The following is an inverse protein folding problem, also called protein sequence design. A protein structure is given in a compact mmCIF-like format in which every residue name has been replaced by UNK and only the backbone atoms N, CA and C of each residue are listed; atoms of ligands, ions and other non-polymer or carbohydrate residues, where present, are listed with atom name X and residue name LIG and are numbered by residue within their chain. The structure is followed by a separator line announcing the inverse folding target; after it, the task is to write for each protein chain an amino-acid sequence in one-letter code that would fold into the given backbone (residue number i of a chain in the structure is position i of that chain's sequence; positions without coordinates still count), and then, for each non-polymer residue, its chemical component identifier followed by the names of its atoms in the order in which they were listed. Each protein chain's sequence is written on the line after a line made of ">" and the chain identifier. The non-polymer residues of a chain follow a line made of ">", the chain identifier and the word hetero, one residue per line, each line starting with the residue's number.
data_IF_481692124240
#
_entry.id   IF_481692124240
#
_cell.length_a   1.000
_cell.length_b   1.000
_cell.length_c   1.000
_cell.angle_alpha   90.00
_cell.angle_beta   90.00
_cell.angle_gamma   90.00
#
_symmetry.space_group_name_H-M   'P 1'
#
loop_
_entity.id
_entity.type
_entity.pdbx_description
1 polymer ?
#
# COMPACT_ATOMS: atom_id res chain seq x y z
N UNK A 1 -21.56 -15.24 6.39
CA UNK A 1 -21.62 -14.03 7.83
C UNK A 1 -20.75 -13.67 8.24
N UNK A 2 -20.99 -12.32 9.34
CA UNK A 2 -19.98 -11.38 9.37
C UNK A 2 -19.56 -11.64 10.96
N UNK A 3 -17.93 -11.20 11.15
CA UNK A 3 -17.66 -10.97 12.67
C UNK A 3 -17.43 -9.97 12.88
N UNK A 4 -17.03 -9.23 14.31
CA UNK A 4 -16.09 -8.68 15.41
C UNK A 4 -16.02 -9.23 15.98
N UNK A 5 -14.78 -9.41 16.48
CA UNK A 5 -14.15 -10.15 18.37
C UNK A 5 -13.54 -9.26 18.69
N UNK A 6 -13.89 -9.36 20.19
CA UNK A 6 -12.97 -8.70 21.08
C UNK A 6 -11.59 -8.08 20.78
N UNK A 7 -11.15 -6.89 20.79
CA UNK A 7 -9.69 -5.98 20.71
C UNK A 7 -8.76 -6.87 21.93
N UNK A 8 -9.91 -5.85 22.94
CA UNK A 8 -8.99 -5.51 23.88
C UNK A 8 -9.60 -6.49 25.02
N UNK A 9 -10.05 -7.62 24.91
CA UNK A 9 -10.43 -8.60 25.85
C UNK A 9 -10.33 -9.85 25.33
N UNK A 10 -8.66 -10.64 25.51
CA UNK A 10 -8.38 -11.68 25.12
C UNK A 10 -8.92 -12.91 25.53
N UNK A 11 -9.28 -13.02 26.53
CA UNK A 11 -10.12 -14.00 27.57
C UNK A 11 -11.56 -14.34 26.60
N UNK A 12 -12.07 -13.15 26.18
CA UNK A 12 -13.22 -13.57 26.06
C UNK A 12 -13.38 -13.22 23.90
N UNK A 13 -12.27 -12.52 23.68
CA UNK A 13 -12.20 -13.40 22.40
C UNK A 13 -11.69 -14.62 22.21
N UNK A 14 -10.88 -14.89 22.94
CA UNK A 14 -10.42 -16.61 22.75
C UNK A 14 -11.87 -17.70 23.01
N UNK A 15 -12.71 -17.02 24.09
CA UNK A 15 -13.76 -17.89 24.41
C UNK A 15 -15.00 -17.54 23.24
N UNK A 16 -14.77 -16.19 22.43
CA UNK A 16 -15.73 -16.16 20.96
C UNK A 16 -15.53 -17.00 19.71
N UNK A 17 -13.62 -17.44 19.90
CA UNK A 17 -13.50 -18.53 18.76
C UNK A 17 -13.63 -19.65 19.29
N UNK A 18 -13.37 -20.35 20.60
CA UNK A 18 -13.83 -21.83 20.94
C UNK A 18 -15.76 -21.38 20.38
N UNK A 19 -16.20 -20.33 20.73
CA UNK A 19 -17.70 -20.55 20.67
C UNK A 19 -17.78 -20.99 19.39
N UNK A 20 -16.99 -20.00 18.26
CA UNK A 20 -17.92 -19.96 16.47
C UNK A 20 -17.41 -21.52 16.34
N UNK A 21 -16.27 -22.04 17.19
CA UNK A 21 -15.92 -23.18 16.60
C UNK A 21 -16.95 -24.32 16.61
N UNK A 22 -17.30 -24.39 17.79
CA UNK A 22 -18.48 -25.53 18.40
C UNK A 22 -19.68 -25.17 17.60
N UNK A 23 -20.26 -23.75 17.28
CA UNK A 23 -21.46 -23.21 16.23
C UNK A 23 -20.94 -23.94 14.90
N UNK A 24 -19.58 -23.90 14.20
CA UNK A 24 -19.54 -24.45 12.86
C UNK A 24 -19.68 -25.88 12.88
N UNK A 25 -19.42 -26.52 13.98
CA UNK A 25 -19.39 -28.13 13.76
C UNK A 25 -21.06 -28.33 14.06
N UNK A 26 -22.31 -27.36 14.12
CA UNK A 26 -23.32 -27.85 14.24
C UNK A 26 -24.00 -27.33 12.54
N UNK A 27 -23.90 -26.54 11.98
CA UNK A 27 -23.66 -26.42 10.30
C UNK A 27 -23.83 -27.46 9.59
N UNK A 28 -24.65 -27.50 9.07
CA UNK A 28 -25.05 -28.15 7.63
C UNK A 28 -25.06 -27.60 6.04
N UNK A 29 -24.85 -26.66 6.20
CA UNK A 29 -24.89 -25.70 5.15
C UNK A 29 -22.97 -25.39 4.78
N UNK A 30 -22.55 -24.67 3.88
CA UNK A 30 -21.73 -23.85 3.67
C UNK A 30 -21.23 -23.06 4.50
N UNK A 31 -20.05 -22.60 5.39
CA UNK A 31 -19.77 -21.61 5.45
C UNK A 31 -18.82 -20.73 5.56
N UNK A 32 -18.72 -19.46 4.58
CA UNK A 32 -17.95 -18.50 4.44
C UNK A 32 -17.77 -17.35 5.71
N UNK A 33 -17.36 -16.96 6.69
CA UNK A 33 -16.83 -16.42 7.71
C UNK A 33 -16.15 -15.46 7.60
N UNK A 34 -16.60 -13.75 7.56
CA UNK A 34 -16.05 -12.80 7.09
C UNK A 34 -15.83 -11.88 7.84
N UNK A 35 -15.03 -11.08 8.55
CA UNK A 35 -14.86 -9.83 9.38
C UNK A 35 -13.72 -9.77 10.39
N UNK A 36 -13.09 -9.04 11.37
CA UNK A 36 -12.20 -8.50 12.00
C UNK A 36 -12.33 -9.55 12.91
N UNK A 37 -11.10 -10.19 13.63
CA UNK A 37 -11.17 -11.18 14.38
C UNK A 37 -10.41 -10.40 15.49
N UNK A 38 -9.38 -9.58 15.12
CA UNK A 38 -8.40 -9.60 16.31
C UNK A 38 -7.36 -10.57 16.81
N UNK A 39 -6.78 -11.43 15.60
CA UNK A 39 -6.17 -12.00 15.92
C UNK A 39 -4.88 -12.06 16.44
N UNK A 40 -4.11 -10.47 15.58
CA UNK A 40 -2.96 -10.38 15.71
C UNK A 40 -1.76 -11.28 15.18
N UNK A 41 -2.10 -11.36 13.77
CA UNK A 41 -1.32 -12.57 12.74
C UNK A 41 -0.21 -12.16 11.99
N UNK A 42 0.87 -11.96 12.49
CA UNK A 42 2.46 -11.34 12.97
C UNK A 42 2.84 -11.85 10.85
N UNK A 43 2.81 -10.87 10.05
CA UNK A 43 3.10 -11.28 8.85
C UNK A 43 4.35 -12.19 8.67
N UNK A 44 5.90 -11.36 9.88
CA UNK A 44 6.83 -11.92 9.05
C UNK A 44 7.16 -13.89 10.26
N UNK A 45 6.27 -13.58 11.68
CA UNK A 45 7.00 -14.64 12.16
C UNK A 45 5.71 -15.89 11.94
N UNK A 46 4.68 -15.41 11.38
CA UNK A 46 3.28 -16.12 11.60
C UNK A 46 2.80 -16.50 13.12
N UNK A 47 3.24 -15.71 13.95
CA UNK A 47 2.97 -15.74 15.45
C UNK A 47 1.46 -15.09 15.74
N UNK A 48 0.40 -15.72 16.14
CA UNK A 48 -0.83 -15.06 16.07
C UNK A 48 -1.15 -15.44 17.64
N UNK A 49 -2.59 -14.81 17.75
CA UNK A 49 -3.64 -14.55 19.02
C UNK A 49 -3.87 -16.20 19.07
N UNK A 50 -4.09 -17.01 20.43
CA UNK A 50 -4.33 -18.36 20.37
C UNK A 50 -5.80 -18.44 20.37
N UNK A 51 -6.79 -17.27 20.27
CA UNK A 51 -8.09 -17.31 19.41
C UNK A 51 -8.07 -17.82 17.94
N UNK A 52 -7.33 -17.51 17.46
CA UNK A 52 -6.80 -18.65 15.91
C UNK A 52 -7.03 -20.12 15.78
N UNK A 53 -5.98 -20.45 16.47
CA UNK A 53 -5.82 -21.62 17.16
C UNK A 53 -7.36 -22.49 17.62
N UNK A 54 -7.84 -21.37 18.49
CA UNK A 54 -9.06 -21.54 19.15
C UNK A 54 -10.06 -22.06 17.87
N UNK A 55 -10.23 -21.19 17.06
CA UNK A 55 -11.23 -21.19 15.91
C UNK A 55 -11.10 -22.24 14.75
N UNK A 56 -9.65 -22.16 15.01
CA UNK A 56 -9.34 -23.34 13.60
C UNK A 56 -9.09 -24.93 14.16
N UNK A 57 -9.37 -25.17 14.79
CA UNK A 57 -9.20 -26.27 15.77
C UNK A 57 -9.80 -27.15 15.09
N UNK A 58 -9.38 -28.68 15.06
CA UNK A 58 -9.88 -29.70 14.21
C UNK A 58 -10.15 -29.06 12.84
N UNK A 59 -9.43 -28.73 12.10
CA UNK A 59 -9.46 -28.10 10.75
C UNK A 59 -11.03 -27.50 10.60
N UNK A 60 -11.84 -26.72 11.41
CA UNK A 60 -13.34 -26.82 11.47
C UNK A 60 -13.68 -25.21 10.84
N UNK A 61 -12.57 -24.24 10.80
CA UNK A 61 -12.88 -23.27 10.04
C UNK A 61 -11.13 -23.46 9.26
N UNK A 62 -11.12 -23.22 8.09
CA UNK A 62 -9.92 -23.42 7.55
C UNK A 62 -9.55 -21.56 6.59
N UNK A 63 -8.69 -20.87 7.19
CA UNK A 63 -8.50 -19.44 6.40
C UNK A 63 -8.38 -19.42 4.79
N UNK A 64 -9.16 -19.22 4.14
CA UNK A 64 -8.84 -18.88 2.79
C UNK A 64 -7.87 -17.31 2.76
N UNK A 65 -6.55 -17.45 3.16
CA UNK A 65 -5.94 -17.10 2.95
C UNK A 65 -5.42 -16.49 1.30
N UNK A 66 -4.95 -15.05 1.78
CA UNK A 66 -4.82 -14.63 0.67
C UNK A 66 -3.48 -15.05 -0.32
N UNK A 67 -3.15 -14.95 -1.55
CA UNK A 67 -1.50 -15.09 -1.72
C UNK A 67 -0.53 -14.22 -1.54
N UNK A 68 -1.00 -12.86 -1.28
CA UNK A 68 0.15 -11.72 -0.54
C UNK A 68 -0.53 -11.48 0.41
N UNK A 69 -0.35 -11.52 1.70
CA UNK A 69 -0.31 -11.07 3.03
C UNK A 69 0.12 -9.78 2.96
N UNK A 70 -0.40 -8.64 3.76
CA UNK A 70 -0.74 -7.07 3.68
C UNK A 70 -1.11 -7.15 5.12
N UNK A 71 -0.30 -6.02 5.92
CA UNK A 71 -0.77 -5.81 7.13
C UNK A 71 -2.41 -5.24 7.51
N UNK A 72 -3.34 -5.71 8.13
CA UNK A 72 -3.99 -4.60 8.33
C UNK A 72 -4.70 -3.85 9.55
N UNK A 73 -3.26 -4.04 10.43
CA UNK A 73 -3.36 -3.07 11.33
C UNK A 73 -1.59 -2.37 11.39
N UNK A 74 -1.85 -1.06 11.75
CA UNK A 74 -0.43 -0.05 11.77
C UNK A 74 -0.86 1.18 12.31
N UNK A 75 -0.72 0.97 14.09
CA UNK A 75 -0.71 1.90 14.50
C UNK A 75 0.31 2.80 14.59
N UNK A 76 0.64 4.04 14.84
CA UNK A 76 1.37 5.16 14.71
C UNK A 76 2.38 4.50 13.10
N UNK A 77 3.60 5.83 13.51
CA UNK A 77 4.85 5.57 12.08
C UNK A 77 5.86 5.71 13.02
N UNK A 78 6.70 4.65 12.04
CA UNK A 78 6.81 3.82 11.45
C UNK A 78 5.57 2.88 12.34
N UNK A 79 5.09 1.91 11.64
CA UNK A 79 3.93 1.05 12.16
C UNK A 79 4.46 0.06 13.67
N UNK A 80 3.68 0.42 14.49
CA UNK A 80 4.13 -0.52 16.01
C UNK A 80 3.51 -2.11 15.77
N UNK A 81 2.47 -1.91 14.88
CA UNK A 81 2.23 -3.75 14.43
C UNK A 81 1.92 -4.27 13.00
N UNK A 82 2.44 -5.45 12.74
CA UNK A 82 2.08 -5.58 11.46
C UNK A 82 1.74 -6.51 11.18
N UNK A 83 0.72 -6.89 11.62
CA UNK A 83 -0.43 -7.92 12.09
C UNK A 83 -1.65 -7.79 10.69
N UNK A 84 -2.06 -9.30 10.76
CA UNK A 84 -3.49 -9.19 10.03
C UNK A 84 -4.42 -9.28 10.84
N UNK A 85 -5.69 -8.43 11.22
CA UNK A 85 -6.82 -8.63 11.83
C UNK A 85 -8.26 -9.28 11.61
N UNK A 86 -7.86 -8.91 9.82
CA UNK A 86 -9.21 -9.38 9.13
C UNK A 86 -9.31 -10.55 8.19
N UNK A 87 -9.84 -11.31 8.67
CA UNK A 87 -9.81 -12.77 8.03
C UNK A 87 -10.90 -13.14 6.99
N UNK A 88 -10.78 -14.46 6.61
CA UNK A 88 -12.23 -15.23 5.54
C UNK A 88 -11.46 -16.64 5.64
N UNK A 89 -12.65 -16.84 6.81
CA UNK A 89 -12.34 -18.31 6.55
C UNK A 89 -13.70 -19.18 6.20
N UNK A 90 -13.39 -20.24 6.62
CA UNK A 90 -14.11 -21.57 5.59
C UNK A 90 -14.83 -22.53 6.16
N UNK A 91 -15.95 -22.89 6.58
CA UNK A 91 -16.37 -24.26 7.43
C UNK A 91 -17.56 -24.87 6.35
N UNK A 92 -17.12 -26.03 6.71
CA UNK A 92 -18.23 -26.93 5.68
C UNK A 92 -17.41 -27.70 4.60
N UNK A 93 -18.89 -27.43 3.75
CA UNK A 93 -18.56 -27.61 2.20
C UNK A 93 -17.57 -26.82 1.51
N UNK A 94 -17.75 -25.19 2.40
CA UNK A 94 -16.85 -24.59 1.50
C UNK A 94 -15.72 -24.63 1.57
N UNK A 95 -14.60 -25.61 2.52
CA UNK A 95 -13.33 -25.12 2.55
C UNK A 95 -13.02 -25.71 0.87
N UNK A 96 -14.18 -26.65 0.70
CA UNK A 96 -13.26 -27.30 -0.91
C UNK A 96 -13.61 -26.78 -1.83
N UNK A 97 -14.00 -25.60 -1.99
CA UNK A 97 -13.82 -24.88 -2.82
C UNK A 97 -12.79 -24.26 -3.26
N UNK A 98 -12.67 -23.84 -4.50
CA UNK A 98 -11.75 -22.75 -5.07
C UNK A 98 -11.99 -22.05 -4.50
N UNK A 99 -11.05 -20.82 -3.98
CA UNK A 99 -10.97 -19.65 -3.17
C UNK A 99 -10.12 -19.07 -3.75
N UNK A 100 -10.41 -17.07 -3.96
CA UNK A 100 -9.37 -16.32 -4.18
C UNK A 100 -9.58 -15.11 -2.92
N UNK A 101 -8.82 -14.59 -2.34
CA UNK A 101 -8.50 -13.68 -1.38
C UNK A 101 -7.58 -12.69 -1.35
N UNK A 102 -8.11 -11.27 -1.05
CA UNK A 102 -6.96 -10.01 -1.13
C UNK A 102 -7.14 -8.92 0.15
N UNK A 103 -6.54 -8.76 0.62
CA UNK A 103 -6.53 -7.75 1.60
C UNK A 103 -6.62 -6.55 0.78
N UNK A 104 -7.55 -5.76 0.81
CA UNK A 104 -7.51 -4.60 -0.18
C UNK A 104 -6.70 -3.55 0.62
N UNK A 105 -6.02 -2.82 0.18
CA UNK A 105 -4.93 -2.09 0.55
C UNK A 105 -5.00 -0.56 -0.45
N UNK A 106 -5.45 0.61 0.02
CA UNK A 106 -5.34 1.61 -0.96
C UNK A 106 -4.73 2.57 -0.42
N UNK A 107 -4.14 3.75 -1.46
CA UNK A 107 -2.80 4.67 -0.75
C UNK A 107 -3.75 5.52 0.10
N UNK A 108 -2.80 5.67 1.46
CA UNK A 108 -3.22 6.35 2.47
C UNK A 108 -4.25 5.17 3.51
N UNK A 109 -4.11 3.86 3.45
CA UNK A 109 -4.87 3.23 4.47
C UNK A 109 -3.77 3.48 6.15
N UNK A 110 -2.71 3.70 5.66
CA UNK A 110 -1.56 3.62 7.01
C UNK A 110 -0.94 5.28 7.00
N UNK A 111 -1.04 4.87 8.17
CA UNK A 111 -1.02 4.46 9.49
C UNK A 111 -2.80 4.85 10.27
N UNK A 112 -2.65 3.73 11.09
CA UNK A 112 -4.27 3.65 11.27
C UNK A 112 -4.10 4.67 12.54
N UNK A 113 -4.96 5.56 12.41
CA UNK A 113 -5.32 7.36 13.59
C UNK A 113 -6.83 7.28 13.58
N UNK A 114 -7.12 8.36 13.90
CA UNK A 114 -8.38 8.55 13.86
C UNK A 114 -8.88 9.28 12.45
N UNK A 115 -8.73 9.24 11.45
CA UNK A 115 -9.13 9.24 10.18
C UNK A 115 -8.76 7.73 9.37
N UNK A 116 -8.15 6.75 9.49
CA UNK A 116 -7.97 5.60 8.98
C UNK A 116 -8.48 4.74 9.53
N UNK A 117 -9.04 3.53 9.12
CA UNK A 117 -9.26 2.55 9.82
C UNK A 117 -8.22 1.83 10.56
N UNK A 118 -8.44 0.92 11.66
CA UNK A 118 -7.53 -0.36 11.75
C UNK A 118 -7.68 -1.70 11.24
N UNK A 119 -8.65 -1.40 10.15
CA UNK A 119 -9.12 -2.51 9.53
C UNK A 119 -9.10 -2.16 8.54
N UNK A 120 -9.00 -3.69 7.50
CA UNK A 120 -9.16 -3.81 5.87
C UNK A 120 -9.93 -4.21 5.33
N UNK A 121 -10.89 -3.56 4.27
CA UNK A 121 -11.86 -4.54 3.35
C UNK A 121 -10.59 -6.02 2.99
N UNK A 122 -11.75 -6.97 2.72
CA UNK A 122 -11.02 -8.23 2.50
C UNK A 122 -11.87 -9.02 1.38
N UNK A 123 -11.65 -8.57 0.19
CA UNK A 123 -12.48 -9.57 -0.60
C UNK A 123 -12.21 -10.75 -0.86
N UNK A 124 -13.02 -12.23 -1.13
CA UNK A 124 -12.58 -12.96 -1.24
C UNK A 124 -14.17 -13.53 -2.36
N UNK A 125 -13.01 -14.23 -3.38
CA UNK A 125 -14.25 -15.16 -4.58
C UNK A 125 -14.31 -16.99 -3.92
N UNK A 126 -15.14 -17.37 -4.12
CA UNK A 126 -15.49 -18.51 -4.27
C UNK A 126 -16.09 -19.24 -5.68
N UNK A 127 -15.88 -20.53 -5.93
CA UNK A 127 -15.70 -21.18 -6.73
C UNK A 127 -16.41 -22.57 -6.26
N UNK A 128 -17.99 -22.78 -6.12
CA UNK A 128 -18.65 -23.59 -5.49
C UNK A 128 -18.37 -25.56 -6.37
N UNK A 129 -18.38 -24.81 -7.63
CA UNK A 129 -18.52 -25.92 -8.78
C UNK A 129 -16.56 -26.67 -9.08
N UNK A 130 -16.19 -25.91 -8.44
CA UNK A 130 -14.38 -26.00 -8.86
C UNK A 130 -13.58 -26.20 -7.58
N UNK A 131 -13.40 -27.70 -7.47
CA UNK A 131 -12.56 -28.13 -6.23
C UNK A 131 -11.39 -27.46 -5.91
N UNK A 132 -11.06 -27.15 -4.73
CA UNK A 132 -9.60 -25.97 -4.04
C UNK A 132 -8.36 -27.16 -4.62
N UNK A 133 -7.39 -26.21 -5.00
CA UNK A 133 -6.47 -27.09 -5.87
C UNK A 133 -5.61 -27.55 -4.43
N UNK A 134 -5.22 -28.90 -4.94
CA UNK A 134 -4.27 -29.57 -3.90
C UNK A 134 -2.96 -28.74 -3.86
N UNK A 135 -3.34 -28.08 -1.93
CA UNK A 135 -2.00 -27.11 -1.23
C UNK A 135 -1.39 -28.09 -1.33
N UNK A 136 -0.47 -28.08 -1.67
CA UNK A 136 1.13 -29.49 -1.05
C UNK A 136 0.98 -29.37 0.24
N UNK A 137 0.97 -30.60 1.00
CA UNK A 137 1.19 -30.26 2.45
C UNK A 137 2.41 -30.38 2.60
N UNK A 138 2.38 -29.00 3.50
CA UNK A 138 3.84 -28.76 4.22
C UNK A 138 3.88 -30.21 5.05
N UNK A 139 5.09 -31.15 4.55
CA UNK A 139 5.34 -32.05 6.11
C UNK A 139 5.22 -31.72 7.03
N UNK A 140 4.73 -31.85 8.27
CA UNK A 140 5.09 -31.46 9.67
C UNK A 140 6.14 -32.12 10.21
N UNK A 141 7.39 -31.55 9.81
CA UNK A 141 8.60 -32.22 9.81
C UNK A 141 8.25 -32.07 11.85
N UNK A 142 9.21 -32.92 12.38
CA UNK A 142 9.30 -32.89 13.34
C UNK A 142 10.45 -31.92 13.93
N UNK A 143 9.57 -31.10 14.89
CA UNK A 143 10.77 -30.26 16.11
C UNK A 143 12.08 -30.63 16.04
N UNK A 144 12.60 -29.31 15.14
CA UNK A 144 14.16 -29.31 15.72
C UNK A 144 14.84 -29.11 16.55
N UNK A 145 15.43 -29.80 17.35
CA UNK A 145 15.96 -28.78 18.54
C UNK A 145 16.85 -27.93 18.10
N UNK A 146 16.69 -27.00 19.18
CA UNK A 146 17.30 -25.62 18.36
C UNK A 146 18.64 -25.63 18.39
N UNK A 147 19.25 -25.17 17.37
CA UNK A 147 20.66 -25.10 17.00
C UNK A 147 20.60 -23.85 17.03
N UNK A 148 21.35 -22.35 17.32
CA UNK A 148 21.30 -21.50 16.96
C UNK A 148 21.57 -21.07 15.80
N UNK A 149 20.09 -20.18 14.89
CA UNK A 149 20.31 -19.71 13.55
C UNK A 149 21.01 -18.71 13.98
N UNK A 150 21.96 -18.80 12.93
CA UNK A 150 22.50 -17.54 12.20
C UNK A 150 21.95 -16.58 12.35
N UNK A 151 22.40 -14.89 13.19
CA UNK A 151 21.71 -14.03 12.49
C UNK A 151 21.84 -13.62 11.50
N UNK A 152 20.82 -13.31 10.71
CA UNK A 152 20.12 -12.77 9.28
C UNK A 152 21.01 -11.29 9.25
N UNK A 153 20.77 -11.28 8.02
CA UNK A 153 21.38 -9.79 7.73
C UNK A 153 21.14 -8.77 8.42
N UNK A 154 22.10 -7.70 9.69
CA UNK A 154 21.89 -6.47 10.07
C UNK A 154 22.66 -5.82 9.42
N UNK A 155 22.15 -4.38 9.69
CA UNK A 155 23.17 -3.27 10.01
C UNK A 155 24.08 -3.34 10.48
N UNK A 156 25.75 -2.95 10.12
CA UNK A 156 26.72 -2.91 11.27
C UNK A 156 26.69 -1.43 11.93
N UNK A 157 25.63 -0.50 11.77
CA UNK A 157 25.87 1.16 12.24
C UNK A 157 24.69 1.22 11.22
N UNK A 158 24.03 2.82 11.68
CA UNK A 158 23.13 3.58 11.12
C UNK A 158 23.47 3.94 9.66
N UNK A 159 22.82 3.83 9.05
CA UNK A 159 22.87 4.15 7.60
C UNK A 159 22.40 4.98 6.75
N UNK A 160 21.81 5.60 5.75
CA UNK A 160 21.46 5.95 4.43
C UNK A 160 20.77 4.43 3.62
N UNK A 161 19.53 4.51 3.69
CA UNK A 161 18.83 3.54 2.53
C UNK A 161 18.64 4.66 0.84
N UNK A 162 18.98 3.81 0.07
CA UNK A 162 18.68 5.01 -1.29
C UNK A 162 17.95 4.44 -2.14
N UNK A 163 18.00 4.76 -2.88
CA UNK A 163 16.66 4.61 -4.28
C UNK A 163 17.43 3.81 -5.52
N UNK A 164 18.43 3.60 -5.43
CA UNK A 164 19.65 3.02 -5.87
C UNK A 164 20.75 2.55 -5.58
N UNK A 165 21.49 1.44 -6.11
CA UNK A 165 23.05 1.17 -5.89
C UNK A 165 24.04 2.11 -5.86
N UNK A 166 24.27 3.00 -5.16
CA UNK A 166 25.17 4.63 -5.39
C UNK A 166 24.79 5.55 -4.64
N UNK A 167 25.64 6.29 -3.89
CA UNK A 167 25.77 7.40 -3.21
C UNK A 167 25.19 8.85 -4.27
N UNK A 168 25.30 8.86 -5.77
CA UNK A 168 24.69 9.86 -6.12
C UNK A 168 23.15 8.94 -6.37
N UNK A 169 22.14 8.16 -6.08
CA UNK A 169 21.03 8.32 -5.75
C UNK A 169 20.25 8.56 -4.49
N UNK A 170 19.40 8.99 -4.57
CA UNK A 170 18.31 9.84 -3.77
C UNK A 170 18.23 9.21 -2.23
N UNK A 171 18.67 9.69 -0.93
CA UNK A 171 17.74 8.67 0.07
C UNK A 171 16.47 8.71 0.15
N UNK A 172 15.96 7.14 0.40
CA UNK A 172 14.87 6.32 0.52
C UNK A 172 14.38 5.90 1.59
N UNK A 173 15.63 6.29 3.06
CA UNK A 173 15.25 6.12 4.32
C UNK A 173 16.53 6.01 5.12
N UNK A 174 16.50 5.46 6.39
CA UNK A 174 17.68 5.08 7.12
C UNK A 174 17.64 3.82 7.82
N UNK A 175 18.38 3.66 8.17
CA UNK A 175 19.04 1.72 9.12
C UNK A 175 19.52 2.28 10.06
N UNK A 176 19.22 1.84 11.26
CA UNK A 176 20.29 1.71 12.63
C UNK A 176 21.01 0.76 12.42
N UNK A 177 21.95 0.64 13.76
CA UNK A 177 22.87 -0.21 13.81
C UNK A 177 22.18 -1.94 14.81
N UNK A 178 22.60 -2.70 14.09
CA UNK A 178 22.03 -4.05 14.75
C UNK A 178 20.82 -3.88 14.05
N UNK A 179 20.10 -3.14 13.18
CA UNK A 179 18.41 -3.42 12.58
C UNK A 179 19.15 -4.10 11.09
N UNK A 180 17.82 -5.30 11.52
CA UNK A 180 17.46 -6.42 10.59
C UNK A 180 17.02 -6.30 9.75
N UNK A 181 18.27 -6.73 8.26
CA UNK A 181 17.78 -6.37 7.20
C UNK A 181 17.32 -7.24 6.24
N UNK A 182 16.36 -7.39 5.10
CA UNK A 182 15.62 -8.48 4.60
C UNK A 182 15.87 -8.03 2.75
N UNK A 183 17.22 -8.83 2.67
CA UNK A 183 17.88 -8.37 1.28
C UNK A 183 17.45 -9.46 0.50
N UNK A 184 16.68 -9.00 -0.69
CA UNK A 184 16.09 -9.47 -1.69
C UNK A 184 16.86 -9.90 -3.43
N UNK A 185 18.20 -8.84 -3.07
CA UNK A 185 18.86 -8.69 -4.53
C UNK A 185 20.38 -8.13 -4.23
N UNK A 186 21.06 -8.40 -5.48
CA UNK A 186 22.22 -7.28 -5.86
C UNK A 186 22.78 -6.59 -6.67
N UNK A 187 23.82 -5.73 -6.39
CA UNK A 187 23.54 -5.15 -8.32
C UNK A 187 24.52 -5.65 -8.73
N UNK A 188 25.11 -5.73 -9.98
CA UNK A 188 25.80 -6.43 -10.66
C UNK A 188 27.21 -6.41 -9.76
N UNK A 189 27.87 -5.63 -9.91
CA UNK A 189 28.92 -5.31 -8.78
C UNK A 189 29.01 -5.79 -7.94
N UNK A 190 27.95 -6.28 -6.85
CA UNK A 190 27.94 -7.16 -5.52
C UNK A 190 28.04 -6.05 -4.71
N UNK A 191 28.64 -4.60 -4.50
CA UNK A 191 28.47 -3.39 -3.75
C UNK A 191 27.97 -3.02 -2.92
N UNK A 192 26.35 -3.26 -3.39
CA UNK A 192 25.51 -2.77 -2.94
C UNK A 192 24.21 -3.86 -2.65
N UNK A 193 23.57 -3.86 -1.93
CA UNK A 193 22.09 -4.83 -1.61
C UNK A 193 20.65 -4.22 -1.61
N UNK A 194 19.60 -4.44 -2.65
CA UNK A 194 18.66 -4.19 -2.37
C UNK A 194 17.67 -5.29 -1.29
N UNK A 195 16.92 -4.22 -0.78
CA UNK A 195 15.82 -4.22 0.56
C UNK A 195 14.70 -4.73 -0.11
N UNK A 196 13.64 -5.74 0.42
CA UNK A 196 12.29 -5.88 0.25
C UNK A 196 11.42 -4.67 0.20
N UNK A 197 11.70 -3.78 0.64
CA UNK A 197 11.45 -2.19 0.57
C UNK A 197 11.65 -1.71 -0.87
N UNK A 198 12.52 -2.51 -1.74
CA UNK A 198 13.17 -1.86 -3.02
C UNK A 198 14.34 -0.74 -2.55
N UNK A 199 14.45 -0.24 -1.30
CA UNK A 199 15.81 0.34 -1.08
C UNK A 199 16.80 -0.42 -1.37
N UNK A 200 17.70 0.34 -1.05
CA UNK A 200 19.31 -0.05 -1.74
C UNK A 200 20.24 0.26 -0.30
N UNK A 201 20.96 -0.82 0.15
CA UNK A 201 22.49 -0.45 1.22
C UNK A 201 23.79 -0.84 0.53
N UNK A 202 24.34 0.15 0.89
CA UNK A 202 26.02 -0.63 0.06
C UNK A 202 26.07 -1.71 1.34
N UNK A 203 27.02 -2.61 0.42
CA UNK A 203 26.96 -3.79 0.85
C UNK A 203 28.40 -4.37 2.07
N UNK A 204 28.86 -3.19 2.33
CA UNK A 204 30.01 -3.00 3.45
C UNK A 204 29.38 -2.48 5.08
N UNK A 205 28.01 -2.50 4.96
CA UNK A 205 27.34 -1.79 6.03
C UNK A 205 26.26 -3.26 6.27
N UNK A 206 26.38 -3.90 5.84
CA UNK A 206 25.49 -5.55 6.35
C UNK A 206 26.75 -6.25 6.78
N UNK A 207 26.01 -6.81 7.85
CA UNK A 207 27.19 -7.88 8.92
C UNK A 207 26.18 -9.37 8.22
N UNK A 208 26.32 -10.35 7.92
CA UNK A 208 25.59 -11.47 7.92
C UNK A 208 25.14 -11.81 6.95
N UNK A 209 25.63 -11.07 5.12
CA UNK A 209 24.50 -10.90 4.09
C UNK A 209 24.88 -12.33 3.39
N UNK A 210 23.54 -12.79 2.53
CA UNK A 210 23.34 -14.12 2.12
C UNK A 210 24.61 -14.12 1.08
N UNK A 211 25.31 -15.53 0.91
CA UNK A 211 26.05 -15.78 0.42
C UNK A 211 25.64 -16.00 -1.48
N UNK A 212 25.01 -16.41 -1.34
CA UNK A 212 23.32 -16.39 -2.75
C UNK A 212 22.36 -15.35 -3.08
N UNK A 213 23.03 -13.95 -3.40
CA UNK A 213 21.67 -12.94 -3.43
C UNK A 213 21.58 -12.86 -4.93
N UNK A 214 20.25 -12.97 -5.42
CA UNK A 214 19.91 -12.51 -6.64
C UNK A 214 20.20 -11.49 -7.72
N UNK A 215 20.78 -11.21 -8.45
CA UNK A 215 21.22 -10.19 -9.31
C UNK A 215 20.26 -9.42 -9.47
N UNK A 216 19.96 -8.04 -9.30
CA UNK A 216 18.95 -7.21 -9.53
C UNK A 216 19.49 -5.81 -10.64
N UNK A 217 18.94 -5.93 -11.54
CA UNK A 217 18.90 -4.35 -12.80
C UNK A 217 19.00 -3.11 -11.67
N UNK A 218 19.82 -2.33 -11.99
CA UNK A 218 19.93 -0.93 -10.54
C UNK A 218 18.64 -0.16 -11.59
N UNK A 219 17.84 0.26 -11.17
CA UNK A 219 17.28 1.69 -11.61
C UNK A 219 17.97 2.45 -12.30
N UNK A 220 17.93 2.80 -13.78
CA UNK A 220 18.63 4.04 -14.27
C UNK A 220 18.79 5.00 -13.52
N UNK A 221 20.43 5.41 -13.36
CA UNK A 221 19.95 7.13 -12.89
C UNK A 221 19.56 7.78 -13.08
N UNK A 222 18.46 8.81 -12.89
CA UNK A 222 17.92 10.09 -13.49
C UNK A 222 18.75 10.67 -14.52
N UNK A 223 18.87 10.44 -15.64
CA UNK A 223 20.04 11.21 -16.61
C UNK A 223 19.15 12.92 -16.37
N UNK A 224 19.96 13.93 -16.42
CA UNK A 224 19.28 15.16 -16.66
C UNK A 224 18.54 15.19 -17.79
N UNK A 225 17.50 15.88 -18.01
CA UNK A 225 16.61 15.64 -19.29
C UNK A 225 17.21 16.22 -20.37
N UNK A 226 17.26 15.65 -21.29
CA UNK A 226 18.21 16.39 -22.86
C UNK A 226 17.87 17.33 -22.88
N UNK A 227 17.81 18.67 -23.59
CA UNK A 227 17.26 19.94 -24.21
C UNK A 227 16.08 19.26 -25.04
N UNK A 228 15.43 20.07 -25.00
CA UNK A 228 13.95 19.34 -25.66
C UNK A 228 14.14 19.58 -26.88
N UNK A 229 14.29 18.79 -27.74
CA UNK A 229 14.23 18.42 -29.28
C UNK A 229 12.97 19.01 -29.97
N UNK A 230 13.79 19.56 -30.95
CA UNK A 230 12.27 20.42 -31.93
C UNK A 230 11.67 19.24 -32.61
N UNK A 231 10.30 18.99 -32.88
CA UNK A 231 9.87 18.15 -33.57
C UNK A 231 10.03 17.43 -34.65
N UNK A 232 10.55 16.28 -35.03
CA UNK A 232 10.53 15.31 -36.41
C UNK A 232 8.89 15.19 -36.68
N UNK A 233 8.82 15.26 -37.84
CA UNK A 233 7.48 14.76 -38.30
C UNK A 233 6.94 13.43 -38.27
N UNK A 234 5.99 12.78 -37.91
CA UNK A 234 5.74 11.31 -37.48
C UNK A 234 5.40 10.78 -38.69
N UNK A 235 5.62 9.41 -39.03
CA UNK A 235 5.61 8.45 -40.23
C UNK A 235 4.03 8.32 -40.33
N UNK A 236 3.52 8.21 -41.27
CA UNK A 236 2.26 7.60 -41.34
C UNK A 236 1.50 6.02 -40.36
N UNK A 237 0.39 6.35 -40.01
CA UNK A 237 -0.77 5.54 -39.26
C UNK A 237 -0.88 4.25 -39.86
N UNK A 238 -0.93 3.08 -39.25
CA UNK A 238 -2.04 2.10 -39.57
C UNK A 238 -3.38 1.57 -39.25
N UNK A 239 -3.93 1.31 -39.54
CA UNK A 239 -5.19 1.01 -39.82
C UNK A 239 -6.57 0.74 -38.38
N UNK A 240 -7.31 1.17 -38.49
CA UNK A 240 -8.12 1.65 -36.89
C UNK A 240 -8.56 -0.03 -36.41
N UNK A 241 -8.45 -0.13 -35.17
CA UNK A 241 -9.02 -1.26 -34.22
C UNK A 241 -10.33 -1.04 -33.74
N UNK A 242 -11.35 -1.83 -34.04
CA UNK A 242 -12.73 -1.63 -33.40
C UNK A 242 -12.61 -1.10 -32.18
N UNK A 243 -13.69 0.18 -31.87
CA UNK A 243 -13.99 1.17 -30.75
C UNK A 243 -15.03 0.30 -29.72
N UNK A 244 -14.14 0.16 -28.52
CA UNK A 244 -14.57 0.00 -26.94
C UNK A 244 -15.52 1.50 -26.99
N UNK A 245 -16.65 1.08 -25.80
CA UNK A 245 -17.37 1.91 -25.26
C UNK A 245 -16.55 3.67 -24.75
N UNK A 246 -16.96 4.59 -25.40
CA UNK A 246 -16.14 5.54 -24.69
C UNK A 246 -16.35 6.11 -23.39
N UNK A 247 -15.68 5.56 -22.33
CA UNK A 247 -15.66 5.76 -21.38
C UNK A 247 -15.69 7.62 -20.81
N UNK A 248 -15.80 8.25 -19.60
CA UNK A 248 -16.17 9.46 -19.70
C UNK A 248 -15.35 9.85 -18.00
N UNK A 249 -14.33 10.20 -18.54
CA UNK A 249 -13.56 11.07 -17.82
C UNK A 249 -14.36 11.77 -16.62
N UNK A 250 -13.92 11.99 -15.71
CA UNK A 250 -14.48 12.58 -14.21
C UNK A 250 -13.32 13.52 -13.16
N UNK A 251 -13.14 14.55 -13.20
CA UNK A 251 -11.47 14.96 -12.20
C UNK A 251 -12.30 15.56 -10.97
N UNK A 252 -12.26 15.75 -10.19
CA UNK A 252 -12.52 16.29 -8.79
C UNK A 252 -11.35 16.70 -7.60
N UNK A 253 -11.68 17.61 -7.23
CA UNK A 253 -10.92 17.81 -5.69
C UNK A 253 -11.09 16.83 -5.02
N UNK A 254 -10.32 15.71 -4.43
CA UNK A 254 -10.88 14.67 -3.68
C UNK A 254 -10.61 15.18 -2.07
N UNK A 255 -9.79 15.60 -2.42
CA UNK A 255 -9.78 15.89 -0.90
C UNK A 255 -8.57 17.15 -0.52
N UNK A 256 -8.96 18.19 0.56
CA UNK A 256 -7.91 18.84 1.06
C UNK A 256 -7.40 18.68 2.19
N UNK A 257 -5.89 18.77 2.54
CA UNK A 257 -5.18 18.54 3.43
C UNK A 257 -4.51 20.20 3.99
N UNK A 258 -5.60 20.52 4.76
CA UNK A 258 -5.40 22.05 5.32
C UNK A 258 -4.75 22.50 6.33
N UNK A 259 -4.49 21.23 7.46
CA UNK A 259 -3.59 21.92 8.43
C UNK A 259 -2.64 21.16 8.92
N UNK A 260 -1.84 21.81 8.42
CA UNK A 260 -0.68 20.64 8.09
C UNK A 260 0.38 20.61 9.35
N UNK A 261 1.17 19.87 9.82
CA UNK A 261 1.97 19.57 10.63
C UNK A 261 2.79 20.30 11.33
N UNK A 262 3.99 20.69 9.48
CA UNK A 262 4.69 21.72 9.45
C UNK A 262 4.70 23.19 10.22
N UNK A 263 4.57 22.90 11.68
CA UNK A 263 4.30 24.30 12.40
C UNK A 263 4.69 25.86 11.27
N UNK A 264 3.77 26.46 11.52
CA UNK A 264 3.86 27.65 10.77
C UNK A 264 3.98 28.07 9.41
N UNK A 265 4.39 26.73 8.55
CA UNK A 265 4.66 26.90 6.93
C UNK A 265 3.72 25.88 6.07
N UNK A 266 3.18 25.16 7.11
CA UNK A 266 2.56 24.14 6.69
C UNK A 266 2.43 23.51 5.39
N UNK A 267 4.41 23.30 4.74
CA UNK A 267 4.42 22.80 3.73
C UNK A 267 3.83 21.74 3.49
N UNK A 268 3.51 20.79 4.12
CA UNK A 268 2.97 19.18 4.17
C UNK A 268 1.38 19.79 3.40
N UNK A 269 0.62 20.56 3.58
CA UNK A 269 -0.54 21.07 3.15
C UNK A 269 -0.48 20.35 1.74
N UNK A 270 -1.72 19.91 1.11
CA UNK A 270 -1.98 19.77 -0.39
C UNK A 270 -3.76 19.61 -0.95
N UNK A 271 -3.73 19.89 -2.00
CA UNK A 271 -5.04 18.96 -2.68
C UNK A 271 -4.96 18.01 -3.19
N UNK A 272 -6.01 17.07 -3.21
CA UNK A 272 -5.40 15.86 -4.23
C UNK A 272 -6.33 15.74 -5.22
N UNK A 273 -5.95 15.49 -6.47
CA UNK A 273 -6.99 15.55 -7.58
C UNK A 273 -6.69 14.16 -8.02
N UNK A 274 -8.21 13.74 -8.33
CA UNK A 274 -8.43 12.56 -8.68
C UNK A 274 -9.21 12.18 -10.18
N UNK A 275 -9.19 11.44 -10.95
CA UNK A 275 -10.02 10.88 -11.69
C UNK A 275 -11.06 10.12 -11.57
N UNK A 276 -11.93 10.15 -10.50
CA UNK A 276 -12.88 8.92 -10.28
C UNK A 276 -14.11 8.63 -11.38
N UNK A 277 -13.19 8.93 -13.20
CA UNK A 277 -13.97 8.66 -13.77
C UNK A 277 -13.62 7.06 -14.59
N UNK A 278 -14.16 6.80 -15.57
CA UNK A 278 -13.95 5.34 -16.03
C UNK A 278 -12.83 5.29 -17.58
N UNK A 279 -12.74 6.46 -17.93
CA UNK A 279 -11.81 6.99 -18.91
C UNK A 279 -10.77 7.70 -18.38
N UNK A 280 -9.78 7.62 -19.04
CA UNK A 280 -8.22 8.26 -18.53
C UNK A 280 -8.67 10.06 -19.17
N UNK A 281 -7.45 11.12 -18.90
CA UNK A 281 -7.89 12.21 -19.46
C UNK A 281 -6.20 12.89 -18.93
N UNK A 282 -6.05 13.73 -20.30
CA UNK A 282 -4.89 14.45 -20.16
C UNK A 282 -5.47 15.50 -19.16
N UNK A 283 -4.52 16.12 -18.01
CA UNK A 283 -5.36 17.50 -17.09
C UNK A 283 -4.17 19.05 -17.82
N UNK A 284 -3.32 18.12 -18.85
CA UNK A 284 -2.46 19.38 -19.06
C UNK A 284 -2.88 20.81 -19.52
N UNK A 285 -2.65 22.13 -18.26
CA UNK A 285 -3.06 23.60 -18.66
C UNK A 285 -4.63 23.85 -18.02
N UNK A 286 -4.75 22.70 -17.10
CA UNK A 286 -5.98 22.68 -16.07
C UNK A 286 -5.00 23.47 -14.44
N UNK A 287 -5.98 24.39 -14.36
CA UNK A 287 -6.03 25.08 -12.98
C UNK A 287 -6.47 24.80 -11.48
N UNK A 288 -5.67 24.67 -10.71
CA UNK A 288 -6.26 24.50 -9.32
C UNK A 288 -6.13 25.91 -8.79
N UNK A 289 -6.78 26.53 -8.18
CA UNK A 289 -7.08 28.03 -7.03
C UNK A 289 -6.85 27.11 -5.79
N UNK A 290 -6.51 28.18 -4.89
CA UNK A 290 -6.68 27.45 -3.29
C UNK A 290 -7.15 28.39 -2.22
N UNK A 291 -8.43 29.33 -2.88
CA UNK A 291 -9.35 29.96 -2.17
C UNK A 291 -9.18 31.43 -2.23
N UNK A 292 -7.38 32.16 -2.61
CA UNK A 292 -7.62 33.17 -2.72
C UNK A 292 -6.74 33.61 -4.52
N UNK A 293 -7.09 35.26 -4.65
CA UNK A 293 -6.98 35.30 -5.95
C UNK A 293 -4.85 35.34 -6.23
N UNK A 294 -4.48 34.41 -6.73
CA UNK A 294 -2.82 34.48 -7.21
C UNK A 294 -1.97 33.06 -6.36
N UNK A 295 -3.66 32.48 -5.61
CA UNK A 295 -2.63 31.14 -5.13
C UNK A 295 -3.06 29.91 -6.42
N UNK A 296 -2.42 29.78 -7.37
CA UNK A 296 -2.77 29.14 -8.96
C UNK A 296 -1.62 28.31 -8.73
N UNK A 297 -2.18 27.41 -9.35
CA UNK A 297 -1.20 25.84 -9.45
C UNK A 297 -1.64 25.92 -10.95
N UNK A 298 -0.71 25.49 -11.98
CA UNK A 298 -1.38 25.38 -13.24
C UNK A 298 -0.25 23.76 -13.48
N UNK A 299 -1.31 22.60 -13.98
CA UNK A 299 -1.15 21.67 -14.21
C UNK A 299 0.13 21.35 -15.57
N UNK A 300 1.11 20.74 -15.51
CA UNK A 300 1.84 20.29 -16.78
C UNK A 300 1.04 19.10 -17.32
N UNK A 301 1.51 18.77 -18.46
CA UNK A 301 0.68 17.55 -19.37
C UNK A 301 0.95 16.56 -18.51
N UNK A 302 -0.30 15.63 -17.72
CA UNK A 302 -0.18 14.54 -16.61
C UNK A 302 -1.70 13.84 -17.10
N UNK A 303 -1.53 12.82 -17.39
CA UNK A 303 -2.38 11.36 -17.82
C UNK A 303 -3.09 10.71 -16.64
N UNK A 304 -4.53 11.26 -16.61
CA UNK A 304 -4.51 10.59 -15.42
C UNK A 304 -5.23 9.50 -15.70
N UNK A 305 -4.90 8.03 -15.29
CA UNK A 305 -6.30 7.17 -15.52
C UNK A 305 -7.21 7.07 -14.33
N UNK A 306 -8.47 6.27 -14.77
CA UNK A 306 -9.42 5.85 -13.56
C UNK A 306 -8.81 5.58 -12.67
N UNK A 307 -9.26 6.05 -11.32
CA UNK A 307 -8.64 5.84 -9.86
C UNK A 307 -7.45 6.29 -10.04
N UNK A 308 -6.75 6.96 -10.64
CA UNK A 308 -5.29 7.73 -10.50
C UNK A 308 -5.91 8.91 -9.97
N UNK A 309 -4.56 9.87 -9.07
CA UNK A 309 -4.42 10.77 -8.51
C UNK A 309 -3.43 11.34 -8.58
N UNK A 310 -3.40 12.72 -8.61
CA UNK A 310 -2.01 13.83 -8.50
C UNK A 310 -2.03 14.55 -6.65
N UNK A 311 -1.53 15.09 -6.26
CA UNK A 311 -1.46 16.35 -5.39
C UNK A 311 -0.50 17.14 -5.48
N UNK A 312 -1.18 18.70 -5.05
CA UNK A 312 -0.72 20.08 -5.42
C UNK A 312 0.14 20.36 -3.52
N UNK A 313 1.18 20.10 -3.51
CA UNK A 313 1.40 20.61 -1.67
C UNK A 313 1.53 22.26 -1.86
N UNK A 314 2.01 22.98 -0.35
CA UNK A 314 1.79 24.10 -0.80
C UNK A 314 3.12 24.26 -0.62
N UNK A 315 4.39 23.50 -0.41
CA UNK A 315 5.63 23.61 -0.55
C UNK A 315 6.67 22.42 -0.32
N UNK A 316 5.96 21.76 -0.09
CA UNK A 316 6.63 19.75 -0.29
C UNK A 316 6.59 19.53 -1.43
N UNK A 317 7.78 18.33 -2.30
CA UNK A 317 7.59 18.08 -3.28
C UNK A 317 7.65 16.45 -2.72
N UNK A 318 6.34 15.63 -3.43
CA UNK A 318 6.20 14.65 -3.42
C UNK A 318 5.98 13.50 -4.74
N UNK A 319 6.92 12.85 -5.64
CA UNK A 319 6.95 12.80 -6.94
C UNK A 319 6.09 10.90 -6.82
N UNK A 320 5.93 10.65 -6.03
CA UNK A 320 4.94 9.72 -5.76
C UNK A 320 3.28 9.82 -6.14
N UNK A 321 2.83 11.06 -6.35
CA UNK A 321 2.04 12.04 -6.21
C UNK A 321 1.92 13.07 -7.42
N UNK A 322 2.58 12.73 -7.93
CA UNK A 322 3.04 13.75 -9.37
C UNK A 322 4.06 14.71 -9.08
N UNK A 323 4.04 14.96 -7.48
CA UNK A 323 5.68 16.19 -6.96
C UNK A 323 5.21 17.68 -7.53
N UNK A 324 4.11 18.02 -7.45
CA UNK A 324 3.55 19.27 -7.87
C UNK A 324 3.26 20.09 -6.25
N UNK A 325 3.66 21.05 -6.41
CA UNK A 325 3.96 22.22 -5.38
C UNK A 325 3.36 23.47 -6.15
N UNK A 326 2.89 24.52 -5.11
CA UNK A 326 2.86 25.77 -5.19
C UNK A 326 3.89 26.48 -5.05
N UNK A 327 4.85 26.11 -4.23
CA UNK A 327 6.41 26.51 -4.33
C UNK A 327 6.18 27.55 -3.34
N UNK A 328 5.38 27.67 -2.60
CA UNK A 328 4.78 29.15 -0.93
C UNK A 328 5.66 28.42 0.31
N UNK A 329 6.49 29.76 0.26
CA UNK A 329 7.13 29.35 1.68
C UNK A 329 5.78 29.73 3.27
N UNK A 330 4.77 29.87 2.71
CA UNK A 330 3.85 30.35 3.71
C UNK A 330 2.61 29.29 3.40
N UNK A 331 1.64 28.87 4.71
CA UNK A 331 0.53 27.95 4.19
C UNK A 331 -0.28 28.77 3.62
N UNK A 332 -0.69 27.88 2.45
CA UNK A 332 -2.00 28.36 1.65
C UNK A 332 -3.79 28.06 1.91
N UNK A 333 -3.81 26.88 2.61
CA UNK A 333 -5.13 26.62 3.03
C UNK A 333 -5.16 27.02 4.05
N UNK A 334 -6.39 28.12 4.60
CA UNK A 334 -6.45 28.08 5.55
C UNK A 334 -7.87 27.71 6.68
N UNK A 335 -7.00 27.18 7.98
CA UNK A 335 -7.11 26.66 8.86
C UNK A 335 -8.93 26.78 9.72
N UNK A 336 -9.58 28.21 9.06
CA UNK A 336 -11.04 28.41 9.26
C UNK A 336 -11.46 28.25 8.23
N UNK A 337 -11.55 27.38 6.93
CA UNK A 337 -12.21 27.22 5.75
C UNK A 337 -11.85 28.14 4.64
N UNK A 338 -12.01 27.26 3.74
CA UNK A 338 -11.35 27.93 2.31
C UNK A 338 -12.20 26.72 1.57
N UNK A 339 -12.35 27.63 -0.05
CA UNK A 339 -13.02 26.52 -0.74
C UNK A 339 -11.47 26.45 -1.87
N UNK A 340 -11.15 24.89 -2.18
CA UNK A 340 -10.13 24.73 -3.76
C UNK A 340 -11.05 24.81 -4.67
N UNK A 341 -10.82 25.30 -5.87
CA UNK A 341 -11.56 25.21 -7.32
C UNK A 341 -10.87 25.07 -8.13
N UNK A 342 -11.25 23.72 -8.80
CA UNK A 342 -10.75 23.40 -10.15
C UNK A 342 -11.31 23.79 -11.59
N UNK A 343 -10.20 24.02 -12.44
CA UNK A 343 -10.92 24.36 -13.89
C UNK A 343 -10.07 23.83 -14.55
N UNK A 344 -10.83 23.35 -15.79
CA UNK A 344 -10.82 22.69 -16.99
C UNK A 344 -9.51 23.77 -17.71
N UNK A 345 -8.77 23.40 -19.23
CA UNK A 345 -7.45 24.19 -19.65
C UNK A 345 -8.54 25.28 -20.71
N UNK A 346 -10.00 25.73 -20.57
CA UNK A 346 -10.18 26.42 -21.25
C UNK A 346 -11.12 27.14 -19.73
N UNK A 347 -11.28 26.96 -18.71
CA UNK A 347 -11.78 28.08 -17.42
C UNK A 347 -12.51 27.73 -17.04
N UNK A 348 -13.15 26.80 -17.56
CA UNK A 348 -14.49 26.13 -17.06
C UNK A 348 -14.11 25.67 -15.56
N UNK A 349 -14.72 25.82 -14.63
CA UNK A 349 -15.56 25.39 -12.90
C UNK A 349 -15.17 23.56 -13.51
N UNK A 350 -14.48 22.31 -12.67
CA UNK A 350 -14.46 21.28 -12.96
C UNK A 350 -15.18 20.75 -11.77
N UNK A 351 -14.55 20.91 -10.81
CA UNK A 351 -14.82 20.95 -9.17
C UNK A 351 -14.54 22.01 -8.08
N UNK A 352 -15.25 22.06 -7.16
CA UNK A 352 -15.08 22.29 -6.05
C UNK A 352 -15.20 21.83 -4.46
N UNK A 353 -14.36 22.27 -4.49
CA UNK A 353 -14.48 21.57 -2.63
C UNK A 353 -13.83 22.94 -1.51
N UNK A 354 -14.86 22.43 -0.52
CA UNK A 354 -14.89 23.33 0.72
C UNK A 354 -14.60 22.53 1.99
N UNK A 355 -13.85 22.69 3.33
CA UNK A 355 -13.71 22.20 4.33
C UNK A 355 -13.66 22.86 5.67
#
# INVERSE_FOLDING_TARGET
>A
MVNHLYRSRDDERHQQATLLNDWAARQTLPVIAVGDYNFDWDLLSGRHDAGYDRMTAGDRFVWARPATLVTTQCSGWPCEFNSVLDFVFTAGAAQIWRAEAEIVVVPGDFPDDDTTSDHRPVLARFWPDEPRAPVATPTQAARPTATPVPAGPTANRSANLRRGPGTTYAVAGSTQSGQALYIIGRNPAGDWYQLDSGAWIAAFLVDGAPVAVAVVEAPALPTPLPPTATPVPAPPASPPQPTAPSGVAKVVIQYIYYDGQVSRVESDEYAEIANVGNAAVNIGGWRLNAGDPGQDFRFPSVDLAPGQSVRVYTNQVHPESGGFSFGSGKAIWNNKGDCGVLFDAGGQVVSERCY
#
